data_IF_893689237491
#
_entry.id   IF_893689237491
#
_cell.length_a   1.000
_cell.length_b   1.000
_cell.length_c   1.000
_cell.angle_alpha   90.00
_cell.angle_beta   90.00
_cell.angle_gamma   90.00
#
_symmetry.space_group_name_H-M   'P 1'
#
loop_
_entity.id
_entity.type
_entity.pdbx_description
1 polymer ?
#
# COMPACT_ATOMS: atom_id res chain seq x y z
N UNK A 1 3.55 -7.73 6.08
CA UNK A 1 2.81 -6.41 6.45
C UNK A 1 1.48 -6.48 5.14
N UNK A 2 0.33 -6.24 5.28
CA UNK A 2 -0.60 -6.43 4.20
C UNK A 2 -1.29 -5.13 3.97
N UNK A 3 -1.16 -4.06 3.31
CA UNK A 3 -2.33 -3.00 2.74
C UNK A 3 -3.37 -3.08 1.98
N UNK A 4 -4.28 -2.26 2.07
CA UNK A 4 -5.24 -1.95 0.99
C UNK A 4 -5.34 -0.71 0.37
N UNK A 5 -5.32 -0.45 -0.61
CA UNK A 5 -5.41 0.67 -1.14
C UNK A 5 -6.88 0.75 -2.30
N UNK A 6 -7.60 1.85 -2.11
CA UNK A 6 -8.90 2.12 -3.17
C UNK A 6 -8.44 2.82 -3.88
N UNK A 7 -9.00 2.68 -5.26
CA UNK A 7 -8.33 4.08 -6.07
C UNK A 7 -10.28 4.33 -6.61
N UNK A 8 -10.07 5.98 -6.77
CA UNK A 8 -11.64 6.27 -7.22
C UNK A 8 -12.80 5.40 -8.10
N UNK A 9 -12.11 4.95 -8.97
CA UNK A 9 -12.93 3.80 -10.18
C UNK A 9 -13.48 2.46 -9.23
N UNK A 10 -13.22 2.35 -7.84
CA UNK A 10 -13.52 1.07 -7.42
C UNK A 10 -12.47 -0.33 -7.16
N UNK A 11 -11.55 0.00 -8.35
CA UNK A 11 -11.08 -0.82 -8.14
C UNK A 11 -9.89 -0.60 -6.80
N UNK A 12 -9.78 -2.18 -6.27
CA UNK A 12 -9.37 -2.22 -5.04
C UNK A 12 -7.89 -3.07 -4.67
N UNK A 13 -6.55 -2.64 -4.65
CA UNK A 13 -5.70 -3.30 -5.12
C UNK A 13 -5.22 -3.76 -3.37
N UNK A 14 -4.62 -4.79 -3.46
CA UNK A 14 -3.37 -5.26 -2.19
C UNK A 14 -1.47 -5.07 -2.30
N UNK A 15 -1.50 -4.22 -1.23
CA UNK A 15 0.33 -4.36 -1.33
C UNK A 15 0.85 -5.37 0.12
N UNK A 16 1.39 -5.89 -0.35
CA UNK A 16 1.75 -7.29 0.53
C UNK A 16 3.31 -7.07 0.30
N UNK A 17 4.36 -7.08 1.41
CA UNK A 17 4.94 -7.09 1.70
C UNK A 17 5.89 -8.16 1.73
N UNK A 18 6.83 -9.27 1.33
CA UNK A 18 7.59 -10.17 1.25
C UNK A 18 8.78 -10.04 2.09
N UNK A 19 8.98 -10.39 3.12
CA UNK A 19 10.44 -10.50 3.81
C UNK A 19 11.05 -11.74 3.47
N UNK A 20 10.61 -12.45 2.51
CA UNK A 20 11.98 -13.46 1.76
C UNK A 20 12.51 -13.03 0.64
N UNK A 21 12.26 -11.96 0.05
CA UNK A 21 12.58 -11.56 -1.03
C UNK A 21 12.82 -9.94 -1.25
N UNK A 22 12.53 -9.33 0.11
CA UNK A 22 12.76 -8.26 0.33
C UNK A 22 12.37 -6.90 -0.63
N UNK A 23 10.98 -7.64 -1.03
CA UNK A 23 10.14 -6.89 -1.81
C UNK A 23 8.72 -6.72 -1.71
N UNK A 24 8.05 -5.60 -2.19
CA UNK A 24 6.48 -5.36 -2.55
C UNK A 24 5.82 -5.91 -3.33
N UNK A 25 5.10 -6.40 -3.22
CA UNK A 25 4.25 -7.01 -4.35
C UNK A 25 2.90 -6.28 -4.10
N UNK A 26 2.27 -5.85 -5.69
CA UNK A 26 0.95 -5.47 -5.79
C UNK A 26 0.24 -6.31 -5.93
N UNK A 27 -0.72 -6.79 -5.96
CA UNK A 27 -2.05 -7.62 -6.43
C UNK A 27 -3.26 -6.46 -6.28
N UNK A 28 -4.03 -7.14 -7.45
CA UNK A 28 -5.61 -7.02 -7.51
C UNK A 28 -6.55 -7.56 -6.77
N UNK A 29 -7.86 -7.01 -6.25
CA UNK A 29 -8.86 -7.50 -5.76
C UNK A 29 -8.44 -8.97 -5.52
N UNK A 30 -8.53 -9.39 -7.14
CA UNK A 30 -8.62 -10.92 -7.59
C UNK A 30 -7.13 -11.65 -6.95
N UNK A 31 -6.45 -11.43 -6.15
CA UNK A 31 -5.27 -11.87 -6.03
C UNK A 31 -4.84 -12.26 -6.73
N UNK A 32 -4.47 -11.24 -8.46
CA UNK A 32 -3.72 -11.44 -9.52
C UNK A 32 -2.80 -10.37 -9.42
N UNK A 33 -1.61 -11.10 -9.76
CA UNK A 33 -0.09 -9.96 -9.22
C UNK A 33 -0.34 -9.01 -10.21
N UNK A 34 0.31 -7.43 -9.82
CA UNK A 34 -0.18 -6.19 -11.38
C UNK A 34 1.02 -6.61 -12.19
N UNK A 35 0.89 -6.66 -13.74
CA UNK A 35 1.56 -6.77 -14.40
C UNK A 35 2.40 -5.46 -15.02
N UNK A 36 1.30 -4.48 -14.53
CA UNK A 36 1.65 -2.47 -15.06
C UNK A 36 2.76 -2.11 -13.44
N UNK A 37 4.15 -2.48 -13.96
CA UNK A 37 5.34 -1.80 -12.94
C UNK A 37 4.78 -0.27 -12.63
N UNK A 38 4.22 0.71 -14.01
CA UNK A 38 4.17 1.63 -13.22
C UNK A 38 2.87 2.01 -12.37
N UNK A 39 1.74 1.38 -12.66
CA UNK A 39 0.36 1.15 -11.76
C UNK A 39 0.83 0.80 -9.66
N UNK A 40 1.67 -0.10 -10.15
CA UNK A 40 2.13 -0.65 -8.72
C UNK A 40 3.45 0.45 -8.42
N UNK A 41 3.94 1.15 -9.14
CA UNK A 41 4.72 2.01 -8.33
C UNK A 41 3.37 3.20 -7.70
N UNK A 42 2.47 3.48 -8.29
CA UNK A 42 1.68 4.77 -7.86
C UNK A 42 1.11 4.25 -7.01
N UNK A 43 0.39 3.16 -7.01
CA UNK A 43 0.05 2.33 -5.59
C UNK A 43 0.86 1.99 -4.69
N UNK A 44 2.14 1.49 -4.42
CA UNK A 44 3.26 1.88 -3.50
C UNK A 44 3.67 3.33 -3.00
N UNK A 45 3.73 4.24 -3.66
CA UNK A 45 4.03 5.28 -3.46
C UNK A 45 2.56 6.24 -2.30
N UNK A 46 1.54 6.16 -2.80
CA UNK A 46 0.39 6.37 -2.46
C UNK A 46 0.31 5.52 -0.72
N UNK A 47 0.27 4.30 -0.76
CA UNK A 47 0.08 3.80 0.08
C UNK A 47 1.39 4.06 1.12
N UNK A 48 2.73 4.22 1.04
CA UNK A 48 3.70 5.19 1.82
C UNK A 48 3.37 6.40 2.45
N UNK A 49 2.68 6.98 1.56
CA UNK A 49 2.40 8.40 1.97
C UNK A 49 0.80 8.02 3.19
N UNK A 50 0.40 7.38 2.95
CA UNK A 50 -0.56 7.14 3.75
C UNK A 50 -0.29 6.42 5.02
N UNK A 51 0.42 5.78 4.79
CA UNK A 51 1.63 4.74 6.28
C UNK A 51 2.23 5.82 7.25
N UNK A 52 2.77 6.88 6.24
CA UNK A 52 3.67 8.31 7.16
C UNK A 52 2.93 8.78 7.71
N UNK A 53 1.49 9.06 6.88
CA UNK A 53 0.61 9.83 7.87
C UNK A 53 -0.09 9.16 8.76
N UNK A 54 -0.73 7.97 8.55
CA UNK A 54 -0.59 7.15 9.37
C UNK A 54 -0.17 6.93 10.77
N UNK A 55 1.42 6.85 10.90
CA UNK A 55 2.47 6.75 11.56
C UNK A 55 2.47 7.93 12.14
N UNK A 56 2.61 9.22 11.96
CA UNK A 56 2.83 10.38 12.75
C UNK A 56 1.37 10.48 13.38
N UNK A 57 0.15 10.28 13.97
CA UNK A 57 -0.83 10.22 14.99
C UNK A 57 0.29 9.58 16.18
N UNK A 58 0.99 9.55 16.41
CA UNK A 58 1.11 10.00 17.65
C UNK A 58 0.34 10.91 18.65
N UNK A 59 -0.45 10.69 19.52
CA UNK A 59 -1.51 11.33 20.19
C UNK A 59 -0.72 12.10 20.88
N UNK A 60 -0.02 13.83 20.30
CA UNK A 60 0.81 14.89 21.12
C UNK A 60 0.55 14.69 22.39
N UNK A 61 0.79 14.27 23.63
CA UNK A 61 0.39 14.20 24.78
C UNK A 61 0.37 15.63 25.05
N UNK A 62 -0.74 16.27 25.45
CA UNK A 62 -0.71 17.15 25.93
C UNK A 62 -0.80 17.73 27.73
N UNK A 63 0.24 17.43 28.00
CA UNK A 63 0.55 17.41 29.64
C UNK A 63 0.66 18.63 29.82
#
# INVERSE_FOLDING_TARGET
>A
MVGLVQDDEHHSFAVAYSEGADEFVVTDECGNLLDDDALAQEILDDFCVLAEESAGDEPRGEA
#
